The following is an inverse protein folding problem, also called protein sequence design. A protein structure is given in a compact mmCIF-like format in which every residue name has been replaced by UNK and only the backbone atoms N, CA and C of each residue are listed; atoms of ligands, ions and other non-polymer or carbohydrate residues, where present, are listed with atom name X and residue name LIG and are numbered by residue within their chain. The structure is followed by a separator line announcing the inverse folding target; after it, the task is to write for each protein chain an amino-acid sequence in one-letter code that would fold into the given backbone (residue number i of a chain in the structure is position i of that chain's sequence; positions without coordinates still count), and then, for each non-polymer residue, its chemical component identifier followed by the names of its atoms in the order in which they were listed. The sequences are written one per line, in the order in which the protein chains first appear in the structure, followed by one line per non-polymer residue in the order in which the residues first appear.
data_IF_547069822672
#
_entry.id   IF_547069822672
#
_cell.length_a   1.000
_cell.length_b   1.000
_cell.length_c   1.000
_cell.angle_alpha   90.00
_cell.angle_beta   90.00
_cell.angle_gamma   90.00
#
_symmetry.space_group_name_H-M   'P 1'
#
loop_
_entity.id
_entity.type
_entity.pdbx_description
1 polymer ?
#
# COMPACT_ATOMS: atom_id res chain seq x y z
N UNK A 1 -15.73 -14.60 -0.64
CA UNK A 1 -16.17 -13.89 -0.10
C UNK A 1 -15.63 -12.80 0.55
N UNK A 2 -15.72 -11.20 0.44
CA UNK A 2 -15.00 -10.44 1.71
C UNK A 2 -15.68 -10.13 2.38
N UNK A 3 -15.26 -10.71 3.76
CA UNK A 3 -15.65 -10.64 5.08
C UNK A 3 -15.13 -9.30 5.85
N UNK A 4 -15.68 -8.43 6.59
CA UNK A 4 -15.02 -7.31 7.00
C UNK A 4 -15.33 -8.05 8.80
N UNK A 5 -14.06 -7.49 9.40
CA UNK A 5 -13.88 -7.64 10.94
C UNK A 5 -12.93 -8.35 11.00
N UNK A 6 -12.71 -9.76 11.00
CA UNK A 6 -11.76 -10.67 10.85
C UNK A 6 -10.21 -10.12 10.53
N UNK A 7 -9.05 -10.72 11.12
CA UNK A 7 -7.73 -10.52 10.94
C UNK A 7 -7.47 -11.59 10.26
N UNK A 8 -6.69 -11.27 9.37
CA UNK A 8 -6.59 -11.67 8.06
C UNK A 8 -4.34 -12.37 7.95
N UNK A 9 -4.46 -13.63 8.30
CA UNK A 9 -2.83 -13.48 8.40
C UNK A 9 -2.02 -13.47 6.88
N UNK A 10 -0.96 -12.99 6.70
CA UNK A 10 -0.50 -13.36 5.43
C UNK A 10 0.86 -13.58 5.15
N UNK A 11 1.37 -14.30 4.13
CA UNK A 11 2.92 -14.56 4.35
C UNK A 11 3.84 -13.17 4.82
N UNK A 12 3.27 -12.00 5.08
CA UNK A 12 4.04 -10.58 5.79
C UNK A 12 3.22 -10.21 6.66
N UNK A 13 2.49 -8.63 6.90
CA UNK A 13 1.74 -8.24 8.05
C UNK A 13 0.19 -8.83 8.01
N UNK A 14 -0.20 -9.15 9.22
CA UNK A 14 -1.99 -9.14 8.97
C UNK A 14 -2.55 -7.85 8.37
N UNK A 15 -3.37 -8.70 7.98
CA UNK A 15 -4.61 -7.57 7.04
C UNK A 15 -6.05 -7.67 7.73
N UNK A 16 -6.66 -6.91 7.18
CA UNK A 16 -8.21 -6.82 7.92
C UNK A 16 -9.33 -5.77 6.83
N UNK A 17 -9.97 -6.23 6.50
CA UNK A 17 -10.93 -5.15 6.50
C UNK A 17 -12.11 -4.73 7.21
N UNK A 18 -12.29 -3.22 7.44
CA UNK A 18 -13.02 -2.30 8.25
C UNK A 18 -14.11 -2.04 7.09
N UNK A 19 -15.77 -2.24 7.51
CA UNK A 19 -16.73 -1.81 6.93
C UNK A 19 -16.76 -0.57 8.09
N UNK A 20 -17.41 0.42 7.31
CA UNK A 20 -18.32 1.47 7.06
C UNK A 20 -19.50 1.85 6.29
N UNK A 21 -20.32 2.35 6.27
CA UNK A 21 -21.52 2.42 5.85
C UNK A 21 -21.44 2.43 4.49
N UNK A 22 -20.74 2.92 3.95
CA UNK A 22 -20.68 3.18 2.22
C UNK A 22 -19.32 2.59 1.50
N UNK A 23 -18.59 2.26 2.66
CA UNK A 23 -16.90 1.72 2.21
C UNK A 23 -16.28 0.64 3.03
N UNK A 24 -15.38 -0.16 2.50
CA UNK A 24 -14.69 -0.98 3.08
C UNK A 24 -13.20 0.16 3.25
N UNK A 25 -12.21 -0.49 4.44
CA UNK A 25 -11.05 0.10 4.39
C UNK A 25 -10.39 -1.06 5.07
N UNK A 26 -9.28 -1.40 3.74
CA UNK A 26 -8.13 -2.17 3.67
C UNK A 26 -7.06 -1.33 4.99
N UNK A 27 -6.81 -2.28 6.25
CA UNK A 27 -6.25 -2.04 6.95
C UNK A 27 -5.14 -3.23 7.16
N UNK A 28 -3.70 -2.51 7.54
CA UNK A 28 -2.40 -3.98 7.64
C UNK A 28 -1.97 -3.47 8.93
N UNK A 29 -1.57 -4.66 9.99
CA UNK A 29 -1.08 -4.28 11.33
C UNK A 29 0.28 -4.10 11.02
N UNK A 30 1.01 -2.54 11.49
CA UNK A 30 2.31 -1.87 11.65
C UNK A 30 2.79 -1.33 12.58
N UNK A 31 3.92 -1.86 13.11
CA UNK A 31 3.87 -1.49 14.10
C UNK A 31 3.65 -1.59 15.48
N UNK A 32 2.76 -2.17 15.61
CA UNK A 32 1.46 -2.77 16.36
C UNK A 32 0.59 -1.68 16.33
N UNK A 33 0.41 -0.92 15.40
CA UNK A 33 -1.03 -0.38 15.12
C UNK A 33 -1.42 -0.47 13.92
N UNK A 34 -2.46 -0.85 13.90
CA UNK A 34 -3.93 -0.79 12.61
C UNK A 34 -3.84 0.30 11.73
N UNK A 35 -3.25 0.52 10.49
CA UNK A 35 -2.99 1.59 9.49
C UNK A 35 -3.77 1.07 8.30
N UNK A 36 -4.55 2.04 8.04
CA UNK A 36 -5.47 2.80 6.63
C UNK A 36 -4.41 2.60 5.07
N UNK A 37 -4.26 1.84 4.68
CA UNK A 37 -3.98 1.80 3.23
C UNK A 37 -4.52 2.22 2.04
N UNK A 38 -6.59 2.07 1.76
CA UNK A 38 -7.35 2.51 1.07
C UNK A 38 -8.75 2.57 1.55
N UNK A 39 -9.76 3.02 0.59
CA UNK A 39 -10.56 2.91 1.29
C UNK A 39 -11.37 2.26 -0.12
N UNK A 40 -12.44 1.42 -0.68
CA UNK A 40 -13.00 1.51 -1.57
C UNK A 40 -14.77 0.18 -0.96
N UNK A 41 -15.36 1.36 -2.89
CA UNK A 41 -17.01 -0.20 -2.55
C UNK A 41 -16.69 -0.89 -3.62
N UNK A 42 -17.19 -1.97 -3.87
CA UNK A 42 -17.51 -3.01 -4.53
C UNK A 42 -18.02 -2.69 -5.95
N UNK A 43 -18.12 -1.25 -6.06
CA UNK A 43 -18.14 -0.61 -7.64
C UNK A 43 -17.45 -1.25 -8.97
N UNK A 44 -17.95 -2.50 -9.62
CA UNK A 44 -17.17 -2.34 -11.00
C UNK A 44 -16.43 -1.32 -11.31
N UNK A 45 -15.41 -1.72 -12.16
CA UNK A 45 -14.69 -0.69 -12.72
C UNK A 45 -13.92 -1.38 -13.95
N UNK A 46 -13.56 -0.75 -15.35
CA UNK A 46 -13.31 -1.32 -16.63
C UNK A 46 -11.86 -0.81 -16.63
N UNK A 47 -10.91 -1.43 -17.94
CA UNK A 47 -10.11 -0.77 -18.38
C UNK A 47 -10.14 0.31 -18.87
N UNK A 48 -11.06 1.23 -19.48
CA UNK A 48 -11.12 2.80 -19.38
C UNK A 48 -11.33 3.54 -18.27
N UNK A 49 -11.64 3.12 -17.24
CA UNK A 49 -11.68 3.90 -16.16
C UNK A 49 -10.20 4.10 -15.54
N UNK A 50 -9.80 2.71 -15.90
CA UNK A 50 -8.29 2.90 -15.47
C UNK A 50 -7.40 3.60 -16.06
N UNK A 51 -7.92 3.81 -17.29
CA UNK A 51 -6.86 4.39 -18.27
C UNK A 51 -6.83 6.25 -17.82
N UNK A 52 -7.84 6.34 -17.44
CA UNK A 52 -8.58 8.17 -17.14
C UNK A 52 -7.08 8.12 -16.00
N UNK A 53 -7.69 7.63 -14.62
CA UNK A 53 -6.96 7.26 -13.33
C UNK A 53 -5.34 7.15 -13.76
N UNK A 54 -4.96 6.80 -14.33
CA UNK A 54 -3.83 6.31 -15.16
C UNK A 54 -2.81 7.31 -15.75
N UNK A 55 -3.49 7.77 -16.60
CA UNK A 55 -3.69 8.94 -17.45
C UNK A 55 -2.99 10.37 -16.30
N UNK A 56 -4.05 10.46 -15.40
CA UNK A 56 -4.07 11.71 -14.66
C UNK A 56 -2.34 11.48 -14.01
N UNK A 57 -2.11 10.35 -13.04
CA UNK A 57 -1.25 9.81 -11.93
C UNK A 57 -0.10 9.74 -13.30
N UNK A 58 -0.15 9.50 -14.24
CA UNK A 58 1.47 9.31 -14.98
C UNK A 58 1.48 10.63 -16.08
N UNK A 59 0.99 10.98 -16.11
CA UNK A 59 1.12 12.93 -16.94
C UNK A 59 0.53 14.02 -16.39
N UNK A 60 0.17 14.59 -14.90
CA UNK A 60 -0.73 15.35 -14.88
C UNK A 60 0.51 16.30 -13.30
N UNK A 61 0.85 17.40 -13.87
CA UNK A 61 1.93 17.98 -13.10
C UNK A 61 1.93 17.73 -11.37
N UNK A 62 0.52 17.78 -10.82
CA UNK A 62 0.48 18.03 -9.49
C UNK A 62 0.53 16.33 -9.24
N UNK A 63 0.64 15.11 -9.74
CA UNK A 63 1.40 13.95 -9.58
C UNK A 63 2.71 13.88 -9.19
N UNK A 64 2.74 13.40 -7.67
CA UNK A 64 4.03 12.67 -7.04
C UNK A 64 4.29 11.78 -7.90
N UNK A 65 3.80 10.96 -8.38
CA UNK A 65 4.41 10.13 -9.71
C UNK A 65 5.66 10.14 -10.67
N UNK A 66 5.45 11.85 -11.16
CA UNK A 66 6.28 12.83 -12.19
C UNK A 66 7.32 13.22 -11.17
N UNK A 67 7.08 13.57 -9.75
CA UNK A 67 8.42 13.87 -9.39
C UNK A 67 9.08 13.73 -8.20
N UNK A 68 9.07 12.37 -7.85
CA UNK A 68 10.00 11.17 -7.10
C UNK A 68 9.65 10.11 -7.64
N UNK A 69 10.78 8.97 -7.21
CA UNK A 69 11.15 8.33 -7.17
C UNK A 69 10.72 7.29 -6.14
N UNK A 70 10.69 6.11 -6.72
CA UNK A 70 9.18 5.05 -5.73
C UNK A 70 9.29 3.66 -6.26
N UNK A 71 9.92 3.50 -5.39
CA UNK A 71 9.90 1.72 -5.73
C UNK A 71 9.50 0.76 -4.66
N UNK A 72 9.30 -0.40 -4.49
CA UNK A 72 8.90 -1.65 -3.50
C UNK A 72 9.41 -2.88 -4.60
N UNK A 73 9.60 -3.91 -3.39
CA UNK A 73 9.53 -5.11 -3.63
C UNK A 73 9.29 -6.03 -2.44
N UNK A 74 8.41 -6.93 -2.40
CA UNK A 74 8.81 -7.79 -1.25
C UNK A 74 9.96 -8.91 -1.38
N UNK A 75 10.21 -9.87 -0.51
CA UNK A 75 11.04 -11.38 -0.74
C UNK A 75 10.06 -11.69 0.71
N UNK A 76 10.08 -13.14 0.61
CA UNK A 76 10.20 -14.12 1.98
C UNK A 76 10.01 -13.49 3.19
N UNK A 77 11.29 -12.89 4.01
CA UNK A 77 11.24 -12.40 4.73
C UNK A 77 11.63 -10.84 5.19
N UNK A 78 11.18 -10.43 4.58
CA UNK A 78 11.46 -8.46 3.80
C UNK A 78 10.53 -7.88 3.05
N UNK A 79 10.76 -6.58 3.41
CA UNK A 79 9.92 -5.63 1.74
C UNK A 79 11.02 -5.03 1.85
N UNK A 80 11.22 -4.52 0.99
CA UNK A 80 12.02 -3.15 0.43
C UNK A 80 10.74 -2.22 -0.11
N UNK A 81 10.94 -1.19 0.35
CA UNK A 81 10.25 0.74 -0.11
C UNK A 81 11.76 1.59 0.07
N UNK A 82 11.51 1.91 -1.17
CA UNK A 82 12.43 3.60 -1.51
C UNK A 82 11.49 4.46 -1.90
N UNK A 83 11.80 5.61 -1.36
CA UNK A 83 11.47 6.95 -1.57
C UNK A 83 12.17 8.29 -1.49
N UNK A 84 12.33 8.63 -2.82
CA UNK A 84 13.88 9.38 -3.66
C UNK A 84 15.32 8.73 -2.86
N UNK A 85 15.67 9.20 -2.19
CA UNK A 85 17.27 8.79 -1.89
C UNK A 85 17.04 7.92 -0.44
N UNK A 86 15.80 7.61 0.20
CA UNK A 86 15.45 6.88 1.53
C UNK A 86 15.32 5.65 1.07
N UNK A 87 16.06 4.33 1.18
CA UNK A 87 15.37 3.01 1.15
C UNK A 87 15.51 2.23 2.59
N UNK A 88 14.35 2.02 2.88
CA UNK A 88 13.64 1.25 4.28
C UNK A 88 14.03 -0.19 3.66
N UNK A 89 14.48 -1.19 4.54
CA UNK A 89 14.15 -2.56 4.50
C UNK A 89 13.41 -3.07 5.51
N UNK A 90 12.33 -3.44 5.96
CA UNK A 90 11.30 -4.03 6.91
C UNK A 90 11.61 -5.88 6.84
N UNK A 91 12.43 -5.90 7.99
CA UNK A 91 12.08 -7.20 7.96
C UNK A 91 10.65 -8.04 8.44
N UNK A 92 10.40 -9.13 8.01
CA UNK A 92 9.45 -9.43 8.82
C UNK A 92 9.40 -10.00 10.21
N UNK A 93 8.43 -9.07 11.37
CA UNK A 93 7.97 -9.60 12.73
C UNK A 93 9.37 -8.55 12.84
N UNK A 94 10.37 -8.04 12.39
CA UNK A 94 11.51 -7.57 12.69
C UNK A 94 12.26 -5.97 12.68
N UNK A 95 12.80 -5.63 13.06
CA UNK A 95 13.38 -4.08 12.78
C UNK A 95 12.88 -3.54 11.38
N UNK A 96 13.08 -2.37 11.00
CA UNK A 96 12.95 -1.36 9.74
C UNK A 96 14.43 -0.86 10.12
N UNK A 97 15.17 -0.96 8.43
CA UNK A 97 16.33 -0.65 8.43
C UNK A 97 16.38 0.71 7.81
N UNK A 98 16.72 1.61 7.81
CA UNK A 98 17.04 3.06 6.84
C UNK A 98 18.09 3.76 6.12
N UNK A 99 18.48 3.61 4.95
CA UNK A 99 19.58 4.15 4.90
C UNK A 99 19.17 5.14 3.74
N UNK A 100 20.22 6.38 3.71
CA UNK A 100 20.23 7.55 2.61
C UNK A 100 21.04 6.73 1.53
N UNK A 101 21.33 7.48 -0.15
CA UNK A 101 21.57 7.32 -1.23
C UNK A 101 21.89 8.44 -1.04
N UNK A 102 23.50 8.74 -1.59
CA UNK A 102 24.19 9.31 -1.56
C UNK A 102 24.54 10.07 -3.13
#
# INVERSE_FOLDING_TARGET
LLEAGPEQQTPHEPFRLVETEDHFRLQAQIGGDWRSIYRFDTQPAYAVDYAVSNHFLSTHPSSHFLSSVIAARALPDRRYALRNNRLSTHHLGGRTEQREIA
#
